data_IF_038804559976
#
_entry.id   IF_038804559976
#
_cell.length_a   1.000
_cell.length_b   1.000
_cell.length_c   1.000
_cell.angle_alpha   90.00
_cell.angle_beta   90.00
_cell.angle_gamma   90.00
#
_symmetry.space_group_name_H-M   'P 1'
#
loop_
_entity.id
_entity.type
_entity.pdbx_description
1 polymer ?
#
# COMPACT_ATOMS: atom_id res chain seq x y z
N UNK A 1 -66.41 29.43 -6.29
CA UNK A 1 -65.47 29.08 -5.22
C UNK A 1 -65.03 27.50 -4.96
N UNK A 2 -65.01 26.78 -6.43
CA UNK A 2 -64.57 25.35 -6.59
C UNK A 2 -63.70 24.88 -7.20
N UNK A 3 -62.94 25.68 -8.22
CA UNK A 3 -62.19 25.64 -9.02
C UNK A 3 -60.18 26.04 -9.08
N UNK A 4 -60.19 26.77 -7.81
CA UNK A 4 -58.90 27.35 -7.95
C UNK A 4 -58.48 26.20 -6.36
N UNK A 5 -58.97 25.52 -5.56
CA UNK A 5 -58.56 24.65 -4.64
C UNK A 5 -57.86 23.08 -5.40
N UNK A 6 -58.06 23.35 -6.33
CA UNK A 6 -57.75 21.37 -7.15
C UNK A 6 -56.56 21.93 -8.08
N UNK A 7 -56.23 23.20 -8.44
CA UNK A 7 -54.80 23.56 -9.12
C UNK A 7 -53.76 23.57 -7.86
N UNK A 8 -53.85 23.68 -6.79
CA UNK A 8 -52.74 24.17 -5.98
C UNK A 8 -52.19 22.42 -4.82
N UNK A 9 -53.51 21.59 -5.34
CA UNK A 9 -53.20 20.56 -4.71
C UNK A 9 -52.58 19.72 -5.82
N UNK A 10 -52.45 19.89 -7.21
CA UNK A 10 -51.65 19.56 -8.21
C UNK A 10 -50.16 19.79 -8.24
N UNK A 11 -50.12 21.58 -7.91
CA UNK A 11 -48.72 21.95 -7.91
C UNK A 11 -47.61 21.34 -6.84
N UNK A 12 -48.74 20.92 -5.86
CA UNK A 12 -47.81 20.50 -4.26
C UNK A 12 -47.36 18.80 -4.87
N UNK A 13 -48.04 17.98 -5.89
CA UNK A 13 -47.63 17.19 -5.86
C UNK A 13 -46.11 17.04 -6.74
N UNK A 14 -45.95 17.97 -7.56
CA UNK A 14 -44.66 17.72 -7.79
C UNK A 14 -43.42 18.05 -7.20
N UNK A 15 -43.56 18.19 -6.55
CA UNK A 15 -42.13 18.97 -5.63
C UNK A 15 -41.90 17.69 -4.87
N UNK A 16 -40.96 16.62 -5.43
CA UNK A 16 -40.12 16.19 -4.42
C UNK A 16 -39.69 14.86 -5.08
N UNK A 17 -39.39 14.43 -6.87
CA UNK A 17 -38.35 13.59 -6.88
C UNK A 17 -37.30 14.27 -7.26
N UNK A 18 -36.17 14.54 -6.57
CA UNK A 18 -35.18 14.80 -6.63
C UNK A 18 -34.69 13.66 -7.29
N UNK A 19 -34.71 13.27 -8.24
CA UNK A 19 -33.54 11.97 -8.78
C UNK A 19 -31.82 12.14 -8.68
N UNK A 20 -32.18 11.54 -7.38
CA UNK A 20 -30.35 11.92 -6.98
C UNK A 20 -29.44 11.42 -8.38
N UNK A 21 -29.16 11.96 -8.94
CA UNK A 21 -28.65 11.87 -10.57
C UNK A 21 -27.25 10.37 -10.03
N UNK A 22 -27.36 9.52 -11.06
CA UNK A 22 -26.27 8.36 -10.84
C UNK A 22 -24.92 9.38 -10.74
N UNK A 23 -24.22 8.67 -10.47
CA UNK A 23 -22.54 9.08 -9.82
C UNK A 23 -22.32 9.37 -10.96
N UNK A 24 -21.49 10.18 -11.63
CA UNK A 24 -21.05 10.14 -13.46
C UNK A 24 -19.20 9.53 -13.04
N UNK A 25 -19.32 7.75 -13.54
CA UNK A 25 -18.69 7.41 -13.69
C UNK A 25 -16.48 8.00 -14.71
N UNK A 26 -17.13 8.23 -14.70
CA UNK A 26 -16.45 9.57 -16.25
C UNK A 26 -15.44 10.39 -15.28
N UNK A 27 -16.09 11.18 -14.51
CA UNK A 27 -16.18 12.26 -13.76
C UNK A 27 -15.05 11.41 -12.14
N UNK A 28 -15.73 10.51 -11.35
CA UNK A 28 -14.90 9.96 -10.96
C UNK A 28 -13.67 9.03 -10.90
N UNK A 29 -13.94 8.37 -12.26
CA UNK A 29 -12.35 7.84 -12.59
C UNK A 29 -11.39 9.06 -12.74
N UNK A 30 -11.88 10.10 -13.82
CA UNK A 30 -10.85 11.20 -13.78
C UNK A 30 -9.93 11.82 -12.54
N UNK A 31 -11.03 11.88 -11.73
CA UNK A 31 -10.35 12.71 -10.16
C UNK A 31 -9.66 11.49 -9.41
N UNK A 32 -10.05 10.59 -9.60
CA UNK A 32 -9.46 9.54 -8.60
C UNK A 32 -8.62 8.41 -9.18
N UNK A 33 -8.35 7.71 -10.70
CA UNK A 33 -7.64 6.94 -10.97
C UNK A 33 -6.99 6.92 -11.99
N UNK A 34 -7.07 8.41 -12.58
CA UNK A 34 -6.05 8.62 -14.09
C UNK A 34 -5.00 9.17 -13.80
N UNK A 35 -4.25 9.74 -12.36
CA UNK A 35 -3.34 9.70 -12.48
C UNK A 35 -2.41 8.51 -12.23
N UNK A 36 -2.41 7.23 -11.68
CA UNK A 36 -2.12 5.86 -11.96
C UNK A 36 -2.67 5.05 -13.16
N UNK A 37 -3.68 5.20 -13.58
CA UNK A 37 -4.04 4.34 -14.91
C UNK A 37 -4.11 4.99 -15.87
N UNK A 38 -3.61 6.59 -16.17
CA UNK A 38 -3.78 7.45 -17.27
C UNK A 38 -5.29 7.88 -18.10
N UNK A 39 -5.20 8.72 -18.84
CA UNK A 39 -6.60 8.59 -19.69
C UNK A 39 -7.03 7.44 -20.62
N UNK A 40 -8.59 7.13 -20.24
CA UNK A 40 -8.97 6.02 -20.87
C UNK A 40 -8.02 4.95 -20.59
N UNK A 41 -7.32 4.62 -19.17
CA UNK A 41 -7.06 3.01 -18.80
C UNK A 41 -5.45 2.89 -19.62
N UNK A 42 -5.01 3.38 -20.33
CA UNK A 42 -3.64 2.86 -20.82
C UNK A 42 -3.07 2.91 -20.39
N UNK A 43 -2.64 2.62 -18.62
CA UNK A 43 -1.99 2.03 -17.91
C UNK A 43 -0.53 3.30 -17.34
N UNK A 44 0.77 3.12 -16.72
CA UNK A 44 1.50 4.12 -16.35
C UNK A 44 2.05 3.59 -15.24
N UNK A 45 2.28 4.21 -14.31
CA UNK A 45 2.36 3.40 -13.14
C UNK A 45 1.31 2.32 -12.50
N UNK A 46 -0.15 2.56 -12.46
CA UNK A 46 -0.72 1.45 -12.62
C UNK A 46 -0.83 0.46 -14.20
N UNK A 47 -1.81 -0.59 -13.66
CA UNK A 47 -1.77 -1.37 -14.76
C UNK A 47 -2.59 -0.98 -15.78
N UNK A 48 -1.96 -1.52 -17.19
CA UNK A 48 -3.07 -0.89 -18.33
C UNK A 48 -4.60 -1.78 -17.94
N UNK A 49 -6.03 -0.57 -18.45
CA UNK A 49 -6.99 -0.80 -18.14
C UNK A 49 -7.60 -1.27 -19.52
N UNK A 50 -6.99 -2.03 -19.97
CA UNK A 50 -7.42 -1.97 -21.81
C UNK A 50 -8.46 -3.30 -22.04
N UNK A 51 -9.56 -3.59 -22.70
CA UNK A 51 -10.19 -4.06 -22.91
C UNK A 51 -9.61 -5.59 -22.90
N UNK A 52 -8.10 -6.20 -23.32
CA UNK A 52 -8.16 -7.55 -23.19
C UNK A 52 -7.75 -7.63 -21.67
N UNK A 53 -7.48 -6.76 -20.77
CA UNK A 53 -6.82 -7.19 -19.45
C UNK A 53 -8.83 -6.93 -18.63
N UNK A 54 -9.10 -6.57 -19.40
CA UNK A 54 -10.92 -6.26 -18.80
C UNK A 54 -11.94 -7.19 -18.97
N UNK A 55 -11.53 -7.95 -19.83
CA UNK A 55 -12.81 -8.65 -20.57
C UNK A 55 -12.96 -9.70 -19.96
N UNK A 56 -11.92 -10.63 -18.44
CA UNK A 56 -11.94 -11.92 -17.90
C UNK A 56 -12.23 -11.86 -16.65
N UNK A 57 -12.71 -10.37 -16.13
CA UNK A 57 -12.78 -10.03 -14.68
C UNK A 57 -14.62 -10.00 -15.13
N UNK A 58 -14.71 -10.29 -13.59
CA UNK A 58 -16.50 -9.93 -13.11
C UNK A 58 -16.63 -8.16 -12.48
N UNK A 59 -18.01 -8.06 -12.22
CA UNK A 59 -17.78 -6.67 -11.77
C UNK A 59 -17.92 -6.97 -10.02
N UNK A 60 -17.76 -7.87 -10.07
CA UNK A 60 -17.88 -8.24 -7.94
C UNK A 60 -16.12 -8.13 -7.94
N UNK A 61 -15.78 -8.75 -8.88
CA UNK A 61 -14.14 -9.09 -8.74
C UNK A 61 -13.37 -7.18 -8.52
N UNK A 62 -13.83 -6.55 -10.23
CA UNK A 62 -13.74 -5.73 -9.95
C UNK A 62 -14.12 -4.19 -8.98
N UNK A 63 -14.92 -4.07 -8.36
CA UNK A 63 -15.38 -3.66 -6.94
C UNK A 63 -14.88 -4.08 -5.68
N UNK A 64 -14.68 -4.90 -5.91
CA UNK A 64 -13.63 -5.49 -4.88
C UNK A 64 -12.36 -5.00 -4.65
N UNK A 65 -12.04 -5.10 -5.66
CA UNK A 65 -10.07 -4.68 -6.14
C UNK A 65 -10.59 -3.11 -5.78
N UNK A 66 -11.40 -2.64 -6.65
CA UNK A 66 -11.47 -0.82 -5.99
C UNK A 66 -11.65 -0.69 -4.84
N UNK A 67 -12.84 -1.22 -3.96
CA UNK A 67 -12.94 -1.29 -2.59
C UNK A 67 -11.38 -1.46 -2.19
N UNK A 68 -11.44 -2.69 -1.60
CA UNK A 68 -10.09 -2.97 -0.90
C UNK A 68 -8.72 -2.40 -1.20
N UNK A 69 -8.18 -1.90 -2.55
CA UNK A 69 -7.11 -2.39 -2.89
C UNK A 69 -6.44 -2.99 -3.10
N UNK A 70 -5.05 -2.84 -2.80
CA UNK A 70 -4.00 -3.64 -3.01
C UNK A 70 -2.71 -3.25 -1.61
N UNK A 71 -3.59 -3.46 -0.45
CA UNK A 71 -2.50 -3.27 0.85
C UNK A 71 -0.65 -3.24 0.45
N UNK A 72 -0.09 -2.53 0.60
CA UNK A 72 1.26 -2.44 0.79
C UNK A 72 1.63 -2.40 -0.82
N UNK A 73 1.16 -2.06 -1.84
CA UNK A 73 1.27 -1.99 -3.27
C UNK A 73 0.63 -0.72 -3.41
N UNK A 74 0.80 -0.06 -5.03
CA UNK A 74 0.42 1.30 -5.25
C UNK A 74 -0.99 1.78 -5.22
N UNK A 75 -1.93 0.57 -5.35
CA UNK A 75 -3.06 0.75 -5.75
C UNK A 75 -3.84 0.94 -4.39
N UNK A 76 -3.99 2.02 -3.95
CA UNK A 76 -5.11 2.13 -2.60
C UNK A 76 -6.34 1.99 -2.79
N UNK A 77 -6.55 1.60 -1.63
CA UNK A 77 -8.28 1.18 -1.25
C UNK A 77 -9.34 2.60 -1.23
N UNK A 78 -10.22 2.10 -1.44
CA UNK A 78 -11.17 3.59 -1.70
C UNK A 78 -12.31 3.54 -1.01
N UNK A 79 -12.34 2.97 0.48
CA UNK A 79 -13.42 2.87 1.14
C UNK A 79 -14.27 3.61 1.83
N UNK A 80 -13.70 4.71 1.54
CA UNK A 80 -14.78 6.11 1.56
C UNK A 80 -15.90 5.95 0.43
N UNK A 81 -15.45 5.66 -0.82
CA UNK A 81 -16.73 5.85 -1.99
C UNK A 81 -18.38 4.87 -1.73
N UNK A 82 -18.96 5.17 -1.80
CA UNK A 82 -20.26 4.55 -1.77
C UNK A 82 -20.25 3.62 -2.70
N UNK A 83 -20.99 2.46 -2.84
CA UNK A 83 -21.11 1.69 -3.69
C UNK A 83 -21.88 1.70 -5.61
N UNK A 84 -22.26 2.79 -5.49
CA UNK A 84 -22.97 3.57 -6.94
C UNK A 84 -21.98 3.85 -7.41
N UNK A 85 -20.89 4.83 -6.31
CA UNK A 85 -20.07 5.50 -7.31
C UNK A 85 -18.72 4.58 -7.52
N UNK A 86 -18.83 3.48 -6.79
CA UNK A 86 -17.56 2.64 -7.50
C UNK A 86 -18.25 1.67 -8.77
N UNK A 87 -19.47 1.53 -8.53
CA UNK A 87 -20.00 0.57 -9.83
C UNK A 87 -20.53 1.62 -11.14
N UNK A 88 -20.43 3.23 -10.60
CA UNK A 88 -20.67 3.81 -11.72
C UNK A 88 -19.02 3.73 -12.43
N UNK A 89 -17.42 3.53 -11.90
CA UNK A 89 -16.45 3.74 -12.27
C UNK A 89 -16.15 2.43 -13.25
N UNK A 90 -17.11 1.04 -12.94
CA UNK A 90 -17.06 0.15 -13.52
C UNK A 90 -17.85 -0.04 -15.16
N UNK A 91 -18.96 0.68 -14.88
CA UNK A 91 -19.99 1.37 -15.74
C UNK A 91 -19.05 1.75 -16.73
N UNK A 92 -18.21 2.82 -16.74
CA UNK A 92 -17.76 3.72 -17.20
C UNK A 92 -16.66 3.21 -18.08
N UNK A 93 -16.01 2.08 -17.02
CA UNK A 93 -14.74 1.19 -17.68
C UNK A 93 -14.95 0.29 -18.76
N UNK A 94 -16.28 -0.47 -18.39
CA UNK A 94 -16.75 -1.12 -18.89
C UNK A 94 -17.39 -0.69 -20.49
N UNK A 95 -17.86 0.50 -20.64
CA UNK A 95 -18.17 1.43 -22.12
C UNK A 95 -17.39 1.68 -22.50
N UNK A 96 -16.26 1.94 -21.75
CA UNK A 96 -14.77 2.68 -22.58
C UNK A 96 -14.58 1.26 -23.55
N UNK A 97 -14.49 0.43 -22.84
CA UNK A 97 -13.56 -1.04 -23.42
C UNK A 97 -14.12 -1.56 -24.32
N UNK A 98 -15.79 -1.63 -24.27
CA UNK A 98 -16.70 -2.47 -25.07
C UNK A 98 -16.51 -3.93 -24.64
N UNK A 99 -16.30 -4.27 -22.85
CA UNK A 99 -16.46 -5.64 -22.42
C UNK A 99 -17.49 -5.56 -22.15
N UNK A 100 -18.09 -7.10 -21.85
CA UNK A 100 -19.22 -7.39 -20.61
C UNK A 100 -18.57 -8.22 -19.51
N UNK A 101 -19.16 -8.38 -18.45
CA UNK A 101 -18.82 -8.49 -17.28
C UNK A 101 -18.59 -10.59 -17.13
N UNK A 102 -17.69 -10.71 -16.99
CA UNK A 102 -17.56 -12.39 -16.83
C UNK A 102 -18.27 -12.90 -15.38
N UNK A 103 -18.82 -13.83 -15.84
CA UNK A 103 -19.68 -14.61 -14.71
C UNK A 103 -18.27 -15.36 -13.67
N UNK A 104 -18.39 -15.76 -12.53
CA UNK A 104 -18.03 -16.59 -12.01
C UNK A 104 -18.73 -17.07 -10.80
N UNK A 105 -18.79 -18.06 -10.52
CA UNK A 105 -19.41 -18.98 -9.11
C UNK A 105 -18.76 -18.42 -7.77
N UNK A 106 -19.28 -18.11 -6.56
CA UNK A 106 -18.79 -17.41 -5.83
C UNK A 106 -18.27 -18.74 -4.77
N UNK A 107 -18.78 -19.93 -5.39
CA UNK A 107 -18.60 -21.12 -4.40
C UNK A 107 -17.50 -21.37 -3.69
N UNK A 108 -16.75 -21.36 -2.56
CA UNK A 108 -15.73 -22.01 -2.23
C UNK A 108 -15.40 -23.29 -3.30
N UNK A 109 -13.71 -23.97 -3.61
CA UNK A 109 -13.65 -24.52 -4.15
C UNK A 109 -12.63 -25.76 -3.36
N UNK A 110 -13.06 -27.09 -3.37
CA UNK A 110 -12.69 -27.91 -2.46
C UNK A 110 -10.93 -28.65 -2.65
N UNK A 111 -10.29 -28.28 -2.51
CA UNK A 111 -8.73 -28.96 -3.31
C UNK A 111 -7.96 -29.04 -2.03
N UNK A 112 -6.82 -30.57 -2.03
CA UNK A 112 -6.06 -30.54 -1.16
C UNK A 112 -4.73 -29.58 -0.61
N UNK A 113 -4.95 -28.72 0.07
CA UNK A 113 -4.07 -27.60 0.02
C UNK A 113 -2.33 -28.56 0.10
N UNK A 114 -2.52 -29.47 1.06
CA UNK A 114 -1.07 -30.27 1.23
C UNK A 114 -0.10 -30.64 -0.52
N UNK A 115 -1.40 -30.69 -1.21
CA UNK A 115 -0.74 -31.42 -2.56
C UNK A 115 -0.85 -30.11 -2.76
N UNK A 116 -1.05 -28.98 -2.88
CA UNK A 116 -1.17 -27.61 -3.60
C UNK A 116 0.30 -26.86 -3.31
N UNK A 117 0.68 -27.13 -2.05
CA UNK A 117 1.86 -26.86 -1.92
C UNK A 117 2.74 -27.28 -2.72
N UNK A 118 3.11 -28.60 -2.88
CA UNK A 118 4.16 -29.10 -3.74
C UNK A 118 4.26 -28.91 -4.83
N UNK A 119 2.67 -28.88 -5.50
CA UNK A 119 2.77 -28.39 -6.97
C UNK A 119 3.15 -26.52 -7.04
N UNK A 120 2.85 -25.84 -6.09
CA UNK A 120 3.06 -24.66 -6.14
C UNK A 120 4.67 -24.42 -6.08
N UNK A 121 5.33 -24.92 -5.09
CA UNK A 121 6.53 -25.04 -4.73
C UNK A 121 7.67 -25.37 -6.38
N UNK A 122 6.70 -25.83 -6.88
CA UNK A 122 7.52 -26.89 -7.84
C UNK A 122 7.23 -25.79 -9.52
N UNK A 123 6.08 -25.16 -9.34
CA UNK A 123 5.60 -24.39 -10.29
C UNK A 123 5.71 -22.71 -10.27
N UNK A 124 5.48 -22.13 -9.58
CA UNK A 124 4.92 -21.03 -8.59
C UNK A 124 6.00 -19.90 -8.36
N UNK A 125 6.25 -20.52 -7.25
CA UNK A 125 7.30 -19.84 -6.15
C UNK A 125 8.47 -19.42 -7.33
N UNK A 126 8.60 -19.68 -8.30
CA UNK A 126 10.12 -18.89 -9.38
C UNK A 126 9.63 -17.78 -9.34
N UNK A 127 8.14 -17.32 -9.77
CA UNK A 127 7.40 -16.04 -10.39
C UNK A 127 6.32 -15.06 -9.17
N UNK A 128 5.92 -16.55 -7.79
CA UNK A 128 5.02 -15.72 -6.87
C UNK A 128 5.80 -15.71 -5.79
N UNK A 129 7.31 -15.98 -5.39
CA UNK A 129 7.27 -16.47 -3.91
C UNK A 129 6.97 -17.01 -3.07
N UNK A 130 7.71 -17.39 -2.60
CA UNK A 130 7.40 -18.76 -1.36
C UNK A 130 6.34 -18.57 -0.94
N UNK A 131 5.62 -17.06 -0.63
CA UNK A 131 5.16 -16.92 0.44
C UNK A 131 3.85 -16.34 -0.03
N UNK A 132 3.74 -16.48 -1.42
CA UNK A 132 2.98 -15.57 -2.78
C UNK A 132 2.75 -14.34 -2.54
N UNK A 133 3.91 -13.68 -1.86
CA UNK A 133 3.78 -12.24 -2.03
C UNK A 133 4.57 -11.50 -3.73
N UNK A 134 4.51 -12.12 -4.49
CA UNK A 134 4.90 -11.83 -5.80
C UNK A 134 6.63 -11.71 -5.70
N UNK A 135 7.24 -11.88 -7.08
CA UNK A 135 8.82 -11.79 -7.39
C UNK A 135 8.88 -10.35 -7.38
N UNK A 136 9.98 -9.92 -6.18
CA UNK A 136 10.47 -8.38 -6.47
C UNK A 136 10.15 -7.51 -5.17
N UNK A 137 10.87 -7.36 -4.78
CA UNK A 137 10.90 -6.04 -3.16
C UNK A 137 10.00 -5.17 -3.72
N UNK A 138 9.29 -4.69 -2.73
CA UNK A 138 8.14 -3.43 -2.55
C UNK A 138 7.23 -3.31 -2.86
N UNK A 139 6.64 -2.03 -3.64
CA UNK A 139 5.10 -1.58 -3.75
C UNK A 139 5.04 -1.83 -5.15
N UNK A 140 5.68 -3.11 -5.76
CA UNK A 140 4.86 -3.62 -7.14
C UNK A 140 5.35 -2.90 -8.23
N UNK A 141 6.24 -0.76 -7.38
CA UNK A 141 6.19 -0.37 -9.07
C UNK A 141 7.75 -0.15 -8.66
N UNK A 142 8.47 -0.36 -10.05
CA UNK A 142 10.24 0.13 -9.94
C UNK A 142 10.74 1.38 -10.71
N UNK A 143 10.26 2.15 -10.14
CA UNK A 143 10.46 3.43 -11.30
C UNK A 143 11.85 3.57 -11.28
N UNK A 144 13.34 2.88 -10.51
CA UNK A 144 14.35 3.15 -10.57
C UNK A 144 15.23 1.52 -10.73
N UNK A 145 14.55 0.64 -10.32
CA UNK A 145 14.81 -0.52 -10.39
C UNK A 145 14.93 -1.39 -11.72
N UNK A 146 15.66 -2.09 -12.35
CA UNK A 146 16.13 -3.61 -13.38
C UNK A 146 14.85 -4.20 -12.87
N UNK A 147 13.81 -4.39 -13.92
CA UNK A 147 13.15 -5.65 -13.81
C UNK A 147 13.18 -6.56 -14.68
N UNK A 148 13.12 -7.60 -13.29
CA UNK A 148 13.26 -8.84 -13.34
C UNK A 148 12.07 -9.46 -14.89
N UNK A 149 11.20 -9.34 -14.74
CA UNK A 149 9.98 -9.28 -15.66
C UNK A 149 9.25 -7.99 -15.69
N UNK A 150 9.19 -7.82 -17.66
CA UNK A 150 8.38 -6.90 -18.22
C UNK A 150 7.26 -6.75 -17.48
N UNK A 151 6.03 -7.69 -16.68
CA UNK A 151 5.10 -7.82 -16.24
C UNK A 151 5.45 -7.98 -14.84
N UNK A 152 5.18 -7.37 -13.86
CA UNK A 152 5.61 -7.49 -12.55
C UNK A 152 4.58 -9.00 -11.60
N UNK A 153 5.14 -10.41 -11.42
CA UNK A 153 4.12 -11.19 -10.92
C UNK A 153 3.47 -10.99 -9.88
N UNK A 154 2.34 -10.54 -9.68
CA UNK A 154 1.01 -9.99 -9.30
C UNK A 154 1.55 -10.72 -7.06
N UNK A 155 1.30 -10.17 -6.27
CA UNK A 155 1.14 -10.39 -4.81
C UNK A 155 -0.28 -11.23 -4.68
N UNK A 156 -0.07 -12.13 -4.78
CA UNK A 156 -1.49 -13.65 -4.58
C UNK A 156 -1.89 -13.76 -3.39
N UNK A 157 -0.91 -13.43 -1.86
CA UNK A 157 -1.08 -13.39 -0.93
C UNK A 157 -1.62 -12.18 -0.51
N UNK A 158 -1.82 -11.14 -1.29
CA UNK A 158 -2.78 -10.04 -1.02
C UNK A 158 -3.86 -9.90 -0.12
N UNK A 159 -4.08 -9.41 0.85
CA UNK A 159 -5.24 -9.26 1.51
C UNK A 159 -6.46 -8.92 0.65
N UNK A 160 -6.09 -8.08 -0.56
CA UNK A 160 -7.08 -6.86 -0.97
C UNK A 160 -7.25 -8.09 -2.32
N UNK A 161 -6.25 -8.56 -3.01
CA UNK A 161 -6.43 -9.71 -3.65
C UNK A 161 -7.90 -11.06 -3.10
N UNK A 162 -6.95 -11.71 -2.14
CA UNK A 162 -7.67 -12.53 -1.73
C UNK A 162 -9.07 -12.03 -1.68
N UNK A 163 -9.83 -10.85 -1.01
CA UNK A 163 -11.12 -10.18 -1.01
C UNK A 163 -11.46 -10.42 -2.20
N UNK A 164 -11.60 -10.14 -3.23
CA UNK A 164 -12.19 -9.60 -4.73
C UNK A 164 -12.04 -11.22 -5.61
N UNK A 165 -10.53 -12.00 -5.80
CA UNK A 165 -10.87 -12.65 -6.35
C UNK A 165 -11.58 -14.35 -5.99
N UNK A 166 -12.42 -14.69 -6.55
CA UNK A 166 -12.96 -15.51 -6.09
C UNK A 166 -11.98 -16.77 -6.69
N UNK A 167 -12.66 -18.68 -6.12
CA UNK A 167 -12.05 -19.48 -6.45
C UNK A 167 -12.03 -19.97 -7.93
N UNK A 168 -13.09 -19.70 -8.06
CA UNK A 168 -13.26 -20.53 -10.11
C UNK A 168 -12.58 -19.50 -10.79
N UNK A 169 -12.46 -18.01 -10.72
CA UNK A 169 -11.76 -17.09 -11.00
C UNK A 169 -10.11 -17.50 -11.04
N UNK A 170 -9.45 -17.54 -9.50
CA UNK A 170 -8.43 -18.47 -9.99
C UNK A 170 -7.94 -19.70 -10.17
N UNK A 171 -8.62 -20.06 -10.40
CA UNK A 171 -8.71 -21.67 -11.01
C UNK A 171 -8.59 -21.50 -12.70
N UNK A 172 -9.37 -20.42 -12.96
CA UNK A 172 -9.51 -20.12 -14.71
C UNK A 172 -8.11 -20.21 -15.17
N UNK A 173 -7.66 -18.64 -14.13
CA UNK A 173 -6.54 -17.70 -14.34
C UNK A 173 -5.25 -18.73 -14.50
N UNK A 174 -5.35 -19.95 -13.21
CA UNK A 174 -4.20 -21.05 -13.46
C UNK A 174 -4.25 -21.93 -14.74
N UNK A 175 -5.46 -22.41 -15.27
CA UNK A 175 -6.13 -23.23 -16.07
C UNK A 175 -5.57 -22.97 -17.45
N UNK A 176 -5.65 -21.23 -17.41
CA UNK A 176 -5.47 -21.15 -18.86
C UNK A 176 -4.49 -19.93 -19.02
N UNK A 177 -3.43 -20.09 -17.85
CA UNK A 177 -2.59 -18.74 -17.92
C UNK A 177 -2.80 -17.70 -18.64
N UNK A 178 -1.85 -16.29 -18.57
CA UNK A 178 -1.78 -15.47 -18.51
C UNK A 178 -0.76 -15.48 -19.49
N UNK A 179 -0.47 -15.81 -21.41
CA UNK A 179 0.72 -15.87 -22.12
C UNK A 179 1.59 -14.06 -22.13
N UNK A 180 0.67 -13.32 -22.06
CA UNK A 180 1.06 -11.88 -22.41
C UNK A 180 1.42 -11.77 -21.18
N UNK A 181 1.69 -11.81 -20.08
CA UNK A 181 2.91 -11.79 -19.17
C UNK A 181 3.65 -12.56 -18.38
N UNK A 182 3.77 -14.02 -19.42
CA UNK A 182 4.46 -15.21 -19.21
C UNK A 182 3.99 -15.83 -18.40
N UNK A 183 2.83 -16.03 -17.79
CA UNK A 183 2.64 -16.87 -17.26
C UNK A 183 1.86 -18.16 -18.01
N UNK A 184 2.21 -19.19 -17.81
CA UNK A 184 1.83 -20.56 -19.48
C UNK A 184 0.89 -20.98 -18.46
N UNK A 185 -0.56 -21.34 -19.48
CA UNK A 185 -1.76 -22.13 -19.19
C UNK A 185 -1.33 -23.83 -18.24
N UNK A 186 -1.97 -23.86 -17.70
CA UNK A 186 -0.99 -24.89 -16.47
C UNK A 186 -1.91 -26.49 -16.72
N UNK A 187 -3.05 -25.90 -17.84
CA UNK A 187 -3.67 -27.29 -18.02
C UNK A 187 -3.29 -27.95 -19.31
N UNK A 188 -2.74 -27.23 -20.14
CA UNK A 188 -1.81 -27.44 -21.22
C UNK A 188 -0.50 -28.15 -20.88
N UNK A 189 0.03 -27.60 -19.50
CA UNK A 189 1.37 -28.12 -18.96
C UNK A 189 1.36 -29.83 -18.24
N UNK A 190 -0.39 -30.07 -18.34
CA UNK A 190 -0.11 -31.72 -17.70
C UNK A 190 -0.85 -31.72 -16.55
N UNK A 191 -0.69 -30.28 -15.53
CA UNK A 191 -2.15 -30.23 -14.52
C UNK A 191 -3.74 -30.63 -14.53
N UNK A 192 -3.84 -31.59 -13.84
CA UNK A 192 -5.09 -32.10 -13.47
C UNK A 192 -5.91 -30.89 -13.47
N UNK A 193 -7.36 -31.24 -13.43
CA UNK A 193 -8.42 -30.15 -12.80
C UNK A 193 -8.14 -30.41 -11.09
N UNK A 194 -7.81 -31.64 -10.35
CA UNK A 194 -7.43 -31.48 -9.01
C UNK A 194 -6.35 -31.34 -8.60
N UNK A 195 -5.34 -30.95 -9.29
CA UNK A 195 -4.25 -30.38 -9.38
C UNK A 195 -4.31 -28.70 -9.33
N UNK A 196 -4.62 -28.41 -10.30
CA UNK A 196 -5.68 -27.04 -9.62
C UNK A 196 -6.33 -26.60 -9.02
N UNK A 197 -7.51 -27.17 -8.50
CA UNK A 197 -8.06 -27.22 -7.36
C UNK A 197 -7.16 -26.77 -6.34
N UNK A 198 -6.61 -28.03 -6.24
CA UNK A 198 -5.24 -28.11 -4.86
C UNK A 198 -4.43 -27.14 -4.60
N UNK A 199 -4.04 -26.40 -6.15
CA UNK A 199 -3.12 -24.79 -5.87
C UNK A 199 -4.35 -23.79 -5.56
N UNK A 200 -5.47 -23.71 -5.66
CA UNK A 200 -6.41 -22.76 -5.47
C UNK A 200 -6.47 -22.70 -4.10
N UNK A 201 -6.75 -24.35 -3.43
CA UNK A 201 -6.68 -24.16 -1.84
C UNK A 201 -5.16 -23.69 -1.36
N UNK A 202 -4.11 -23.77 -1.73
CA UNK A 202 -2.94 -23.43 -1.15
C UNK A 202 -2.75 -21.99 -1.38
N UNK A 203 -3.22 -21.39 -2.33
CA UNK A 203 -3.08 -19.63 -2.68
C UNK A 203 -4.28 -19.61 -1.65
N UNK A 204 -5.37 -19.81 -1.24
CA UNK A 204 -6.37 -19.02 -0.24
C UNK A 204 -5.48 -19.35 1.35
N UNK A 205 -4.76 -20.45 1.33
CA UNK A 205 -4.12 -20.88 2.71
C UNK A 205 -2.85 -19.89 2.86
N UNK A 206 -2.28 -19.43 1.82
CA UNK A 206 -0.93 -18.19 1.81
C UNK A 206 -1.55 -16.67 1.95
N UNK A 207 -3.16 -16.65 1.66
CA UNK A 207 -3.51 -15.14 2.41
C UNK A 207 -4.22 -15.20 3.57
N UNK A 208 -4.50 -16.50 3.87
CA UNK A 208 -5.07 -16.63 5.66
C UNK A 208 -3.81 -16.22 6.30
N UNK A 209 -2.30 -16.57 5.93
CA UNK A 209 -1.15 -16.31 6.40
C UNK A 209 -0.86 -15.29 6.49
N UNK A 210 -1.26 -14.50 5.53
CA UNK A 210 -0.94 -13.20 5.38
C UNK A 210 -1.59 -12.52 5.97
N UNK A 211 -2.51 -12.46 6.56
CA UNK A 211 -4.14 -11.85 7.30
C UNK A 211 -3.28 -12.23 8.41
N UNK A 212 -2.86 -13.14 8.93
CA UNK A 212 -2.42 -13.42 10.37
C UNK A 212 -1.44 -12.53 10.99
N UNK A 213 -0.50 -12.16 10.45
CA UNK A 213 0.69 -11.49 11.06
C UNK A 213 0.31 -10.72 11.44
N UNK A 214 0.89 -10.05 12.95
CA UNK A 214 0.34 -9.04 13.82
C UNK A 214 0.45 -7.84 13.14
N UNK A 215 -1.03 -7.00 13.63
CA UNK A 215 -1.63 -6.02 13.59
C UNK A 215 -0.49 -5.37 14.34
N UNK A 216 0.68 -4.39 14.60
CA UNK A 216 0.82 -3.35 15.34
C UNK A 216 -0.01 -2.93 16.25
N UNK A 217 0.21 -3.25 17.64
CA UNK A 217 -0.53 -2.13 18.62
C UNK A 217 -1.09 -0.43 18.09
N UNK A 218 -2.05 -0.16 17.83
CA UNK A 218 -2.27 0.99 16.99
C UNK A 218 -2.15 2.08 18.42
N UNK A 219 -1.38 1.94 19.90
CA UNK A 219 -1.53 2.61 21.00
C UNK A 219 -0.01 3.02 20.90
N UNK A 220 0.73 2.06 20.32
CA UNK A 220 2.52 2.77 20.47
C UNK A 220 2.09 4.41 19.51
N UNK A 221 3.38 5.16 20.51
CA UNK A 221 3.02 6.51 19.60
C UNK A 221 4.20 6.69 18.59
N UNK A 222 4.46 7.59 17.74
CA UNK A 222 5.03 7.84 16.83
C UNK A 222 6.82 7.64 16.73
N UNK A 223 6.56 8.46 17.95
CA UNK A 223 7.92 8.92 18.36
C UNK A 223 8.57 8.20 19.87
N UNK A 224 9.75 7.84 20.26
CA UNK A 224 10.47 7.94 21.43
C UNK A 224 10.39 8.75 21.94
N UNK A 225 11.10 9.02 22.85
CA UNK A 225 11.82 10.88 24.00
C UNK A 225 11.76 9.87 24.85
N UNK A 226 13.63 10.62 24.84
CA UNK A 226 14.31 10.18 26.02
C UNK A 226 14.75 11.06 26.58
N UNK A 227 14.98 11.27 27.64
CA UNK A 227 15.76 12.30 28.55
C UNK A 227 17.41 11.99 28.40
N UNK A 228 18.26 13.20 28.57
CA UNK A 228 19.46 13.60 28.16
C UNK A 228 19.96 13.53 29.55
N UNK A 229 20.84 12.91 29.76
CA UNK A 229 21.68 13.42 31.35
C UNK A 229 22.57 14.63 31.17
N UNK A 230 22.53 14.75 30.12
CA UNK A 230 23.24 16.37 29.80
C UNK A 230 22.67 17.95 29.48
N UNK A 231 23.63 18.84 29.45
CA UNK A 231 23.30 20.04 28.79
C UNK A 231 23.14 19.83 27.63
N UNK A 232 22.13 20.94 26.96
CA UNK A 232 21.97 21.08 25.82
C UNK A 232 23.00 20.94 24.43
N UNK A 233 24.19 21.72 24.89
CA UNK A 233 25.26 21.92 24.02
C UNK A 233 25.99 20.26 24.12
N UNK A 234 26.24 19.75 25.01
CA UNK A 234 26.66 18.73 25.62
C UNK A 234 26.35 17.57 24.65
N UNK A 235 24.64 17.33 24.94
CA UNK A 235 23.56 16.38 23.71
C UNK A 235 23.86 16.96 23.05
N UNK A 236 24.10 18.12 21.88
CA UNK A 236 24.20 17.85 20.44
C UNK A 236 25.53 17.74 19.97
N UNK A 237 26.60 18.02 20.83
CA UNK A 237 28.13 17.12 20.67
C UNK A 237 27.87 15.23 20.47
N UNK A 238 27.04 15.03 21.68
CA UNK A 238 27.10 13.51 21.80
C UNK A 238 26.51 13.43 20.33
N UNK A 239 25.52 13.10 20.09
CA UNK A 239 24.66 13.06 19.32
C UNK A 239 25.54 13.25 18.02
N UNK A 240 25.69 14.77 17.91
CA UNK A 240 26.41 14.27 15.95
C UNK A 240 27.68 13.70 16.04
N UNK A 241 28.29 12.75 17.40
CA UNK A 241 29.95 12.00 17.52
C UNK A 241 29.17 10.58 17.26
N UNK A 242 28.19 10.35 17.95
CA UNK A 242 27.47 9.15 18.16
C UNK A 242 27.04 8.72 16.75
N UNK A 243 26.22 9.82 15.83
CA UNK A 243 25.62 9.66 14.70
C UNK A 243 26.84 8.96 13.81
N UNK A 244 28.39 9.53 13.72
CA UNK A 244 29.16 9.59 12.65
C UNK A 244 29.94 8.34 13.08
N UNK A 245 29.73 7.54 14.46
CA UNK A 245 30.67 6.27 14.93
C UNK A 245 29.55 5.00 14.45
N UNK A 246 28.16 5.55 14.60
CA UNK A 246 27.11 4.82 13.71
C UNK A 246 27.51 4.90 11.56
N UNK A 247 28.36 5.01 11.53
CA UNK A 247 28.39 5.25 10.46
C UNK A 247 27.56 5.76 8.97
N UNK A 248 26.81 6.93 9.85
CA UNK A 248 26.04 7.83 9.44
C UNK A 248 26.64 9.16 8.70
N UNK A 249 26.07 9.60 7.81
CA UNK A 249 26.73 11.11 6.91
C UNK A 249 25.68 12.32 7.73
N UNK A 250 26.18 13.05 9.10
CA UNK A 250 25.50 14.36 9.41
C UNK A 250 25.47 15.58 8.58
N UNK A 251 24.23 16.18 8.14
CA UNK A 251 23.98 16.90 7.46
C UNK A 251 24.22 18.47 8.56
N UNK A 252 23.77 19.55 7.65
CA UNK A 252 24.28 21.09 8.77
C UNK A 252 22.93 20.82 9.63
N UNK A 253 22.92 21.10 10.93
CA UNK A 253 21.84 21.49 11.63
C UNK A 253 20.63 22.87 10.92
N UNK A 254 19.45 21.99 11.77
CA UNK A 254 18.34 23.14 11.42
C UNK A 254 17.78 23.45 12.57
N UNK A 255 17.63 24.49 13.21
CA UNK A 255 16.80 24.69 14.07
C UNK A 255 15.19 24.72 13.64
N UNK A 256 14.51 24.22 14.73
CA UNK A 256 13.18 23.32 14.49
C UNK A 256 12.51 24.12 13.76
N UNK A 257 12.30 25.68 13.74
CA UNK A 257 11.12 26.86 13.66
C UNK A 257 12.18 27.45 12.42
N UNK A 258 13.61 27.17 12.12
CA UNK A 258 14.09 28.06 10.99
C UNK A 258 13.09 27.86 9.63
N UNK A 259 12.89 29.20 9.30
CA UNK A 259 12.24 29.18 8.29
C UNK A 259 10.31 28.78 8.32
N UNK A 260 9.92 28.05 9.37
CA UNK A 260 8.65 28.77 9.88
C UNK A 260 7.86 30.24 10.61
N UNK A 261 9.29 30.35 11.40
CA UNK A 261 9.08 31.63 11.66
C UNK A 261 9.44 33.12 11.36
N UNK A 262 9.32 34.40 11.59
CA UNK A 262 10.61 35.29 11.61
C UNK A 262 11.97 34.78 12.16
N UNK A 263 13.29 35.56 11.37
CA UNK A 263 14.30 34.50 11.84
C UNK A 263 15.03 35.17 13.31
N UNK A 264 14.35 36.07 14.01
CA UNK A 264 14.41 36.57 15.26
C UNK A 264 13.88 35.69 16.39
N UNK A 265 12.56 34.96 15.90
CA UNK A 265 11.74 34.01 17.02
C UNK A 265 12.39 32.69 16.79
N UNK A 266 13.27 32.42 16.24
CA UNK A 266 13.61 31.00 16.21
C UNK A 266 14.22 30.53 17.87
N UNK A 267 13.61 29.67 18.36
CA UNK A 267 14.28 29.23 19.41
C UNK A 267 15.27 28.43 19.62
N UNK A 268 16.51 28.52 19.71
CA UNK A 268 18.24 28.27 19.04
C UNK A 268 17.97 26.81 20.40
N UNK A 269 17.20 26.64 21.54
CA UNK A 269 17.33 25.44 22.12
C UNK A 269 16.43 24.21 21.57
N UNK A 270 16.16 24.48 20.52
CA UNK A 270 14.99 23.44 19.71
C UNK A 270 15.79 23.29 18.27
N UNK A 271 16.68 21.96 18.07
CA UNK A 271 17.61 21.74 16.86
C UNK A 271 17.08 20.73 16.37
N UNK A 272 17.19 19.96 14.87
CA UNK A 272 16.96 18.65 14.13
C UNK A 272 18.34 18.51 13.59
N UNK A 273 19.09 17.32 14.43
CA UNK A 273 20.70 16.91 13.82
C UNK A 273 19.89 15.92 12.86
N UNK A 274 20.46 16.13 11.51
CA UNK A 274 20.34 15.17 10.44
C UNK A 274 21.20 14.44 9.76
N UNK A 275 20.80 13.34 9.60
CA UNK A 275 21.84 12.70 9.03
C UNK A 275 21.15 11.16 8.19
N UNK A 276 22.12 10.72 7.66
CA UNK A 276 21.90 9.36 6.48
C UNK A 276 23.27 8.98 5.96
N UNK A 277 22.57 7.58 6.18
CA UNK A 277 23.44 6.19 5.86
C UNK A 277 22.53 5.65 4.25
N UNK A 278 23.66 6.63 3.13
CA UNK A 278 22.61 6.17 2.38
C UNK A 278 22.77 5.27 1.73
N UNK A 279 23.39 3.74 1.51
CA UNK A 279 23.35 2.67 1.39
C UNK A 279 21.84 1.87 1.97
N UNK A 280 21.98 2.37 3.34
CA UNK A 280 20.82 1.63 3.93
C UNK A 280 19.55 2.03 3.66
N UNK A 281 19.49 3.76 3.67
CA UNK A 281 18.29 4.45 2.44
C UNK A 281 18.11 3.79 1.13
N UNK A 282 18.83 3.58 0.73
CA UNK A 282 19.00 3.17 -1.27
C UNK A 282 17.86 1.68 -0.73
N UNK A 283 18.70 0.97 -0.04
CA UNK A 283 17.54 -0.30 0.30
C UNK A 283 16.77 -0.14 0.68
N UNK A 284 15.91 0.54 1.59
CA UNK A 284 15.07 1.02 2.13
C UNK A 284 14.30 1.78 1.33
N UNK A 285 14.45 2.91 0.24
CA UNK A 285 13.83 3.20 -1.01
C UNK A 285 13.40 1.94 -2.28
N UNK A 286 14.46 0.78 -2.45
CA UNK A 286 14.04 -0.02 -3.15
C UNK A 286 12.71 -0.45 -2.88
N UNK A 287 12.54 -1.19 -1.63
CA UNK A 287 11.46 -1.49 -1.16
C UNK A 287 10.09 -0.66 -1.25
N UNK A 288 10.34 0.62 -0.62
CA UNK A 288 9.75 1.89 -0.24
C UNK A 288 9.29 2.88 -1.08
N UNK A 289 9.18 2.96 -1.90
CA UNK A 289 9.97 4.77 -2.78
C UNK A 289 9.17 5.51 -1.47
N UNK A 290 7.89 5.67 -0.90
CA UNK A 290 6.89 6.39 -0.52
C UNK A 290 7.99 6.81 0.72
N UNK A 291 8.81 6.15 1.22
CA UNK A 291 9.84 6.31 2.32
C UNK A 291 10.51 8.18 2.35
N UNK A 292 10.73 8.09 0.77
CA UNK A 292 11.18 9.53 0.82
C UNK A 292 10.77 10.77 1.11
N UNK A 293 9.19 10.48 1.63
CA UNK A 293 8.15 11.84 1.77
C UNK A 293 8.46 11.43 3.61
N UNK A 294 9.03 10.94 4.46
CA UNK A 294 8.90 10.47 5.84
C UNK A 294 9.96 10.47 6.75
N UNK A 295 11.20 10.63 5.37
CA UNK A 295 12.81 9.99 6.22
C UNK A 295 13.06 10.31 7.23
N UNK A 296 13.12 9.35 7.88
CA UNK A 296 13.27 9.39 9.57
C UNK A 296 14.57 9.77 10.03
N UNK A 297 15.55 10.42 9.11
CA UNK A 297 17.24 10.57 9.14
C UNK A 297 17.32 11.90 9.94
N UNK A 298 16.33 11.67 11.24
CA UNK A 298 16.74 13.30 11.96
C UNK A 298 16.32 12.82 13.53
N UNK A 299 17.03 13.03 14.33
CA UNK A 299 16.95 13.46 15.94
C UNK A 299 16.81 14.40 16.20
N UNK A 300 15.60 14.67 17.17
CA UNK A 300 15.14 16.28 17.35
C UNK A 300 15.37 16.26 18.54
N UNK A 301 16.25 17.93 19.23
CA UNK A 301 16.75 17.91 20.51
C UNK A 301 15.98 19.03 21.22
N UNK A 302 15.52 18.92 22.23
CA UNK A 302 14.98 20.20 22.48
C UNK A 302 15.09 20.55 24.26
N UNK A 303 15.25 21.57 24.56
CA UNK A 303 15.54 22.08 25.64
C UNK A 303 13.79 22.28 26.44
N UNK A 304 13.75 22.09 27.66
CA UNK A 304 12.46 22.83 28.33
C UNK A 304 12.90 23.67 28.63
N UNK A 305 11.91 24.71 29.20
CA UNK A 305 12.34 25.90 30.21
C UNK A 305 12.74 25.37 31.79
N UNK A 306 12.48 24.03 31.92
CA UNK A 306 13.13 24.09 33.36
C UNK A 306 14.47 23.17 33.47
N UNK A 307 15.49 23.38 32.04
CA UNK A 307 16.27 22.64 31.73
C UNK A 307 16.75 21.19 31.13
N UNK A 308 15.68 20.75 31.16
CA UNK A 308 15.41 19.42 31.04
C UNK A 308 15.75 19.05 29.25
N UNK A 309 16.47 18.61 28.62
CA UNK A 309 17.14 18.22 27.39
C UNK A 309 16.23 16.57 26.95
N UNK A 310 15.16 17.03 26.10
CA UNK A 310 14.80 15.42 25.00
C UNK A 310 15.51 15.47 24.22
N UNK A 311 15.52 13.57 23.94
CA UNK A 311 16.08 13.52 22.52
C UNK A 311 14.76 12.61 22.20
N UNK A 312 14.47 13.28 20.92
CA UNK A 312 13.31 13.09 20.20
C UNK A 312 13.54 12.01 18.82
N UNK A 313 13.40 10.82 18.64
CA UNK A 313 13.38 9.62 17.46
C UNK A 313 12.54 9.58 16.68
N UNK A 314 11.87 8.80 16.07
CA UNK A 314 11.01 8.43 15.12
C UNK A 314 11.11 6.99 15.71
N UNK A 315 9.64 6.58 15.86
CA UNK A 315 9.70 5.38 16.34
C UNK A 315 9.20 4.41 14.82
N UNK A 316 10.01 3.80 13.87
CA UNK A 316 10.10 3.13 13.07
C UNK A 316 9.15 2.56 13.10
N UNK A 317 8.81 1.57 13.91
CA UNK A 317 8.13 -0.03 13.85
C UNK A 317 6.28 0.91 13.54
N UNK A 318 6.38 2.36 14.34
CA UNK A 318 4.56 2.39 13.96
C UNK A 318 4.32 3.40 12.46
N UNK A 319 6.05 4.06 11.96
CA UNK A 319 5.84 5.25 11.22
C UNK A 319 6.10 4.02 9.67
N UNK A 320 6.67 3.01 10.04
CA UNK A 320 6.84 1.65 8.94
C UNK A 320 5.07 1.45 8.86
N UNK A 321 4.26 1.30 9.23
CA UNK A 321 2.63 0.60 9.33
C UNK A 321 2.00 1.30 8.42
N UNK A 322 2.08 3.03 8.74
CA UNK A 322 1.85 4.10 7.43
C UNK A 322 2.20 3.48 6.31
N UNK A 323 2.38 2.82 5.46
CA UNK A 323 2.95 2.50 4.27
C UNK A 323 2.52 0.95 3.67
N UNK A 324 1.47 0.69 4.99
CA UNK A 324 0.77 -0.97 5.02
C UNK A 324 1.98 -2.38 4.34
N UNK A 325 3.37 -1.85 4.21
CA UNK A 325 4.27 -3.12 3.63
C UNK A 325 5.13 -3.79 4.62
N UNK A 326 4.42 -4.79 4.94
CA UNK A 326 5.28 -6.13 5.89
C UNK A 326 6.90 -6.11 5.12
N UNK A 327 6.92 -6.11 4.21
CA UNK A 327 8.41 -6.23 3.28
C UNK A 327 9.34 -5.20 4.15
N UNK A 328 8.78 -4.47 5.13
CA UNK A 328 10.00 -3.30 5.33
C UNK A 328 10.26 -3.65 6.64
N UNK A 329 9.52 -4.81 7.41
CA UNK A 329 9.27 -4.68 9.01
C UNK A 329 10.81 -5.29 9.29
N UNK A 330 11.70 -6.36 8.59
CA UNK A 330 12.94 -6.52 8.79
C UNK A 330 14.18 -5.33 8.46
N UNK A 331 13.44 -4.36 7.78
CA UNK A 331 14.52 -3.13 7.72
C UNK A 331 14.29 -1.99 8.47
N UNK A 332 13.11 -1.73 9.33
CA UNK A 332 12.58 -1.26 10.31
C UNK A 332 13.31 -1.69 11.55
N UNK A 333 13.27 -2.77 11.84
CA UNK A 333 13.73 -3.58 13.11
C UNK A 333 15.62 -3.07 13.19
N UNK A 334 15.73 -3.65 12.16
CA UNK A 334 17.31 -2.66 12.14
C UNK A 334 17.91 -1.55 12.14
N UNK A 335 17.00 -0.74 11.68
CA UNK A 335 17.32 0.74 12.09
C UNK A 335 16.50 1.12 13.21
N UNK A 336 15.63 0.64 13.93
CA UNK A 336 15.28 0.84 15.22
C UNK A 336 16.18 0.24 15.89
N UNK A 337 17.25 -0.87 16.13
CA UNK A 337 18.07 -1.03 16.52
C UNK A 337 19.46 -0.05 16.77
N UNK A 338 19.66 0.41 15.35
CA UNK A 338 20.99 1.82 14.77
C UNK A 338 20.31 3.01 15.81
N UNK A 339 18.69 3.19 15.84
CA UNK A 339 18.64 4.69 16.03
C UNK A 339 18.72 4.27 18.25
N UNK A 340 18.20 3.12 18.76
CA UNK A 340 18.56 2.93 20.38
C UNK A 340 19.96 3.12 20.46
N UNK A 341 20.68 2.22 19.80
CA UNK A 341 22.35 2.34 20.39
C UNK A 341 22.56 3.48 20.27
N UNK A 342 22.37 4.72 18.93
CA UNK A 342 22.47 5.84 19.14
C UNK A 342 22.62 6.61 20.40
N UNK A 343 20.99 6.24 20.67
CA UNK A 343 20.81 7.38 21.98
C UNK A 343 21.37 6.43 22.95
N UNK A 344 21.08 5.21 23.57
CA UNK A 344 21.77 4.82 24.71
C UNK A 344 23.22 5.11 24.56
N UNK A 345 24.53 5.60 23.71
CA UNK A 345 25.56 5.78 23.09
C UNK A 345 25.72 7.43 23.67
N UNK A 346 24.40 7.97 23.94
CA UNK A 346 24.41 9.97 23.68
C UNK A 346 23.80 9.95 25.53
N UNK A 347 23.01 8.76 25.81
CA UNK A 347 22.57 8.71 27.31
C UNK A 347 23.25 8.21 28.29
N UNK A 348 24.16 7.63 27.95
CA UNK A 348 25.05 6.96 29.06
C UNK A 348 26.86 8.07 29.17
#
# INVERSE_FOLDING_TARGET
>A
MRHTNILIVMLLLLSATQALALPDGRELYIRNCNACHQFQGAGGIGLPLTAKKFRDYSDDYLFKTIRHGRPGRVMPAFMEMSDAQVRAIITFLRQQTKTQARIYATSRLSGDPARGRQLFQTHCVACHGTDGGGQGEGTGVTLSRKRAFLIMPPAISNPGFQAAASDRMIRQVISVGRPQSGMPAFAEQGLSERDIDALVAYVRQLGERAAKKPEVALDEPPSHVTESPYDFETTVANVKQAVVGANFRAFPDRFLEQGLTDEFSVNPRQIGIRFCNFNKLYDMLKIEPRLGVVLPCRITILERPDGQVLLVTPNLKVVAHWFNNDQLVELWDRMEETFTDIIDEVTL
#
